data_IF_123760216048
#
_entry.id   IF_123760216048
#
_cell.length_a   1.000
_cell.length_b   1.000
_cell.length_c   1.000
_cell.angle_alpha   90.00
_cell.angle_beta   90.00
_cell.angle_gamma   90.00
#
_symmetry.space_group_name_H-M   'P 1'
#
loop_
_entity.id
_entity.type
_entity.pdbx_description
1 polymer ?
#
# COMPACT_ATOMS: atom_id res chain seq x y z
N UNK A 1 -6.06 -25.28 10.42
CA UNK A 1 -5.44 -24.74 9.91
C UNK A 1 -4.45 -24.62 8.83
N UNK A 2 -4.54 -24.57 7.42
CA UNK A 2 -3.92 -24.76 6.54
C UNK A 2 -3.63 -22.75 6.10
N UNK A 3 -2.44 -22.54 6.57
CA UNK A 3 -1.94 -21.03 6.39
C UNK A 3 -1.75 -21.24 4.26
N UNK A 4 -2.90 -20.88 4.06
CA UNK A 4 -2.24 -20.49 2.25
C UNK A 4 -1.31 -20.01 1.85
N UNK A 5 -0.55 -20.26 0.88
CA UNK A 5 0.90 -19.54 -0.04
C UNK A 5 0.35 -18.39 -0.01
N UNK A 6 -1.24 -18.14 0.01
CA UNK A 6 -1.21 -16.38 -0.07
C UNK A 6 -0.57 -15.99 1.09
N UNK A 7 -1.30 -16.00 2.55
CA UNK A 7 -1.43 -15.56 3.50
C UNK A 7 0.22 -14.98 4.17
N UNK A 8 0.80 -16.10 3.61
CA UNK A 8 2.26 -15.74 4.22
C UNK A 8 3.17 -14.39 2.92
N UNK A 9 2.34 -14.27 2.02
CA UNK A 9 3.26 -13.32 1.33
C UNK A 9 1.97 -11.62 1.92
N UNK A 10 0.82 -11.82 2.21
CA UNK A 10 0.35 -10.83 2.97
C UNK A 10 1.16 -10.66 4.73
N UNK A 11 1.76 -11.58 5.10
CA UNK A 11 2.58 -11.57 6.52
C UNK A 11 3.67 -10.89 5.83
N UNK A 12 4.16 -11.17 4.90
CA UNK A 12 5.30 -10.71 4.69
C UNK A 12 5.38 -9.17 4.41
N UNK A 13 3.84 -8.96 3.52
CA UNK A 13 3.76 -7.23 2.82
C UNK A 13 3.60 -6.73 3.76
N UNK A 14 3.17 -7.20 4.88
CA UNK A 14 2.54 -6.51 6.11
C UNK A 14 3.77 -5.90 7.41
N UNK A 15 5.19 -6.89 7.65
CA UNK A 15 6.15 -7.09 8.18
C UNK A 15 6.67 -5.88 7.49
N UNK A 16 7.49 -5.57 6.11
CA UNK A 16 8.42 -5.09 5.11
C UNK A 16 8.03 -3.76 5.38
N UNK A 17 6.33 -3.20 5.33
CA UNK A 17 5.56 -2.28 5.53
C UNK A 17 6.24 -1.52 6.95
N UNK A 18 5.65 -2.52 8.16
CA UNK A 18 6.31 -1.74 8.99
C UNK A 18 7.36 -1.68 9.62
N UNK A 19 8.06 -2.23 9.00
CA UNK A 19 9.72 -2.03 9.22
C UNK A 19 10.04 -0.51 8.65
N UNK A 20 9.35 0.01 7.13
CA UNK A 20 9.78 0.88 6.43
C UNK A 20 8.66 1.96 7.66
N UNK A 21 7.36 1.83 7.99
CA UNK A 21 7.02 2.68 8.41
C UNK A 21 8.03 2.92 10.07
N UNK A 22 8.26 2.29 10.64
CA UNK A 22 9.18 2.42 12.25
C UNK A 22 10.34 3.55 12.12
N UNK A 23 10.93 2.58 10.97
CA UNK A 23 11.92 3.34 10.20
C UNK A 23 12.17 5.35 9.77
N UNK A 24 11.00 5.28 9.18
CA UNK A 24 10.97 6.13 8.28
C UNK A 24 9.99 7.34 9.40
N UNK A 25 9.48 6.80 10.73
CA UNK A 25 9.23 8.25 11.57
C UNK A 25 10.32 7.96 12.46
N UNK A 26 11.29 7.19 12.57
CA UNK A 26 12.38 7.56 13.51
C UNK A 26 13.60 8.82 12.74
N UNK A 27 13.70 8.31 11.21
CA UNK A 27 14.50 9.33 10.74
C UNK A 27 13.88 10.53 10.83
N UNK A 28 12.25 10.71 10.59
CA UNK A 28 11.33 11.84 10.78
C UNK A 28 11.74 12.74 11.79
N UNK A 29 12.00 12.11 13.34
CA UNK A 29 12.26 12.49 14.41
C UNK A 29 13.45 13.12 14.38
N UNK A 30 14.96 12.82 13.64
CA UNK A 30 16.19 13.22 13.41
C UNK A 30 15.89 14.54 12.49
N UNK A 31 15.49 14.32 11.49
CA UNK A 31 15.87 15.08 10.25
C UNK A 31 14.41 15.89 9.86
N UNK A 32 13.12 15.95 10.50
CA UNK A 32 11.93 16.13 10.42
C UNK A 32 11.75 16.69 8.83
N UNK A 33 11.76 15.75 8.42
CA UNK A 33 11.74 15.75 6.38
C UNK A 33 9.84 15.29 6.14
N UNK A 34 9.40 16.24 5.84
CA UNK A 34 7.86 16.10 5.55
C UNK A 34 7.62 15.50 4.64
N UNK A 35 8.49 14.49 3.72
CA UNK A 35 8.44 13.53 2.92
C UNK A 35 8.54 12.12 3.71
N UNK A 36 9.00 12.01 4.89
CA UNK A 36 9.71 10.93 5.66
C UNK A 36 8.32 10.54 6.52
N UNK A 37 7.40 11.73 7.03
CA UNK A 37 6.24 11.44 7.54
C UNK A 37 4.96 11.23 6.71
N UNK A 38 5.03 11.52 5.34
CA UNK A 38 4.09 11.06 4.46
C UNK A 38 4.54 9.67 4.27
N UNK A 39 5.35 8.72 3.87
CA UNK A 39 6.20 7.89 3.98
C UNK A 39 5.54 7.05 5.06
N UNK A 40 6.02 7.01 6.05
CA UNK A 40 5.90 6.44 7.51
C UNK A 40 4.26 6.51 7.87
N UNK A 41 3.14 7.56 7.59
CA UNK A 41 2.69 7.29 7.78
C UNK A 41 1.73 6.32 6.74
N UNK A 42 1.75 6.31 5.50
CA UNK A 42 1.51 5.78 4.60
C UNK A 42 1.68 4.27 4.64
N UNK A 43 3.09 3.61 4.93
CA UNK A 43 3.34 2.21 5.06
C UNK A 43 2.79 1.93 6.43
N UNK A 44 2.44 2.84 7.49
CA UNK A 44 1.78 2.43 8.86
C UNK A 44 0.63 2.10 8.61
N UNK A 45 -0.41 2.62 7.74
CA UNK A 45 -1.71 2.46 7.34
C UNK A 45 -1.89 1.14 6.49
N UNK A 46 -0.91 0.73 5.23
CA UNK A 46 -0.75 -0.41 4.74
C UNK A 46 -0.59 -1.58 5.18
N UNK A 47 0.58 -1.59 6.39
CA UNK A 47 0.87 -2.42 7.99
C UNK A 47 -0.52 -2.77 8.06
N UNK A 48 -1.14 -1.83 8.97
CA UNK A 48 -2.58 -1.43 9.96
C UNK A 48 -3.52 -2.74 8.59
N UNK A 49 -3.46 -2.57 7.26
CA UNK A 49 -4.76 -2.71 6.78
C UNK A 49 -4.38 -4.51 6.40
N UNK A 50 -3.36 -4.75 5.93
CA UNK A 50 -2.64 -6.49 6.28
C UNK A 50 -2.83 -7.18 7.07
N UNK A 51 -2.83 -6.33 8.56
CA UNK A 51 -2.70 -7.29 9.96
C UNK A 51 -4.33 -7.65 9.86
N UNK A 52 -4.98 -6.34 9.85
CA UNK A 52 -6.83 -6.64 9.88
C UNK A 52 -7.00 -7.74 8.63
N UNK A 53 -6.38 -7.64 7.69
CA UNK A 53 -6.73 -8.87 6.88
C UNK A 53 -6.41 -9.89 7.02
N UNK A 54 -5.55 -10.03 8.04
CA UNK A 54 -4.75 -11.71 8.41
C UNK A 54 -5.46 -11.80 9.62
N UNK A 55 -5.73 -11.20 10.52
CA UNK A 55 -6.75 -11.09 11.58
C UNK A 55 -8.59 -11.67 11.56
N UNK A 56 -8.61 -11.06 9.74
CA UNK A 56 -10.36 -11.97 9.41
C UNK A 56 -9.87 -13.60 8.90
N UNK A 57 -8.95 -13.48 8.56
CA UNK A 57 -8.72 -14.79 7.40
C UNK A 57 -8.41 -16.02 8.90
N UNK A 58 -7.60 -15.60 10.03
CA UNK A 58 -7.28 -16.55 11.13
C UNK A 58 -8.82 -16.86 12.12
N UNK A 59 -9.96 -15.89 11.78
CA UNK A 59 -11.00 -16.13 12.43
C UNK A 59 -10.98 -15.30 13.87
N UNK A 60 -9.86 -14.80 14.36
CA UNK A 60 -9.13 -14.07 15.17
C UNK A 60 -10.14 -13.15 16.13
N UNK A 61 -11.44 -12.68 14.48
CA UNK A 61 -11.64 -11.19 14.93
C UNK A 61 -13.38 -12.13 13.92
N UNK A 62 -14.90 -11.48 15.09
CA UNK A 62 -15.52 -12.12 14.66
C UNK A 62 -16.14 -12.13 13.35
N UNK A 63 -16.92 -12.76 12.66
CA UNK A 63 -17.48 -12.65 11.13
C UNK A 63 -18.04 -11.82 10.50
N UNK A 64 -18.46 -10.96 11.51
CA UNK A 64 -19.09 -9.27 11.53
C UNK A 64 -18.07 -8.24 10.70
N UNK A 65 -16.80 -8.39 10.93
CA UNK A 65 -16.12 -7.55 10.84
C UNK A 65 -15.33 -7.62 9.34
N UNK A 66 -16.51 -6.86 8.58
CA UNK A 66 -16.26 -6.31 6.91
C UNK A 66 -14.67 -5.61 6.88
N UNK A 67 -13.75 -6.37 6.76
CA UNK A 67 -12.60 -5.96 7.11
C UNK A 67 -11.78 -5.24 5.49
N UNK A 68 -12.43 -5.10 4.46
CA UNK A 68 -12.55 -5.44 3.20
C UNK A 68 -12.41 -3.51 2.77
N UNK A 69 -13.59 -3.21 3.50
CA UNK A 69 -13.73 -1.40 3.22
C UNK A 69 -12.03 -0.71 3.48
N UNK A 70 -11.66 -1.13 4.55
CA UNK A 70 -10.78 -1.07 5.46
C UNK A 70 -9.46 -1.00 4.89
N UNK A 71 -9.23 -1.85 4.56
CA UNK A 71 -8.13 -2.60 3.34
C UNK A 71 -8.45 -1.85 1.81
N UNK A 72 -9.57 -1.79 0.82
CA UNK A 72 -9.40 -1.44 -0.02
C UNK A 72 -9.04 0.64 -0.44
N UNK A 73 -10.06 1.06 1.14
CA UNK A 73 -10.03 2.34 1.20
C UNK A 73 -8.22 2.84 1.75
N UNK A 74 -8.16 1.74 2.83
CA UNK A 74 -6.80 2.62 3.17
C UNK A 74 -5.67 2.37 2.23
N UNK A 75 -5.58 1.40 1.73
CA UNK A 75 -4.13 0.86 1.21
C UNK A 75 -4.18 1.84 -0.16
N UNK A 76 -5.40 2.12 -0.91
CA UNK A 76 -5.29 3.12 -2.12
C UNK A 76 -4.76 4.80 -1.82
N UNK A 77 -5.50 4.56 -0.69
CA UNK A 77 -4.87 6.41 0.05
C UNK A 77 -4.01 6.21 0.43
N UNK A 78 -3.11 5.43 1.16
CA UNK A 78 -1.68 5.34 1.47
C UNK A 78 -1.05 5.71 0.18
N UNK A 79 -1.30 5.25 -1.33
CA UNK A 79 -0.46 4.73 -1.87
C UNK A 79 -1.01 6.62 -2.91
N UNK A 80 -1.96 6.48 -2.54
CA UNK A 80 -2.12 8.16 -3.47
C UNK A 80 -1.66 9.56 -2.54
N UNK A 81 -1.41 9.08 -1.23
CA UNK A 81 -0.44 9.84 -0.52
C UNK A 81 0.62 10.15 -1.22
N UNK A 82 1.45 8.65 -1.20
CA UNK A 82 2.68 8.43 -1.74
C UNK A 82 3.15 9.00 -3.69
N UNK A 83 1.98 8.85 -4.15
CA UNK A 83 1.93 9.83 -5.51
C UNK A 83 1.82 11.43 -5.24
N UNK A 84 0.97 11.92 -4.40
CA UNK A 84 1.35 13.43 -3.95
C UNK A 84 2.16 13.56 -3.77
N UNK A 85 2.80 12.85 -2.76
CA UNK A 85 4.45 13.34 -2.32
C UNK A 85 5.41 13.15 -2.98
N UNK A 86 5.62 12.20 -4.34
CA UNK A 86 6.46 12.46 -4.74
C UNK A 86 6.21 13.88 -6.23
N UNK A 87 5.20 14.63 -6.37
CA UNK A 87 5.21 15.39 -7.06
C UNK A 87 5.78 16.26 -6.27
N UNK A 88 6.68 17.40 -7.46
CA UNK A 88 7.40 18.50 -7.47
C UNK A 88 6.30 19.40 -6.65
N UNK A 89 6.38 19.34 -5.26
CA UNK A 89 5.85 20.67 -4.38
C UNK A 89 7.09 21.37 -3.53
N UNK A 90 6.13 22.52 -3.30
CA UNK A 90 7.15 23.35 -2.55
C UNK A 90 7.05 22.64 -0.78
N UNK A 91 7.31 22.84 0.27
CA UNK A 91 7.57 22.61 1.31
C UNK A 91 6.42 22.99 1.72
N UNK A 92 5.37 24.24 1.80
CA UNK A 92 4.09 24.21 1.84
C UNK A 92 3.16 23.23 1.65
N UNK A 93 3.70 22.98 -0.06
CA UNK A 93 2.49 21.95 -0.59
C UNK A 93 2.87 20.91 0.31
N UNK A 94 3.83 20.00 0.78
CA UNK A 94 4.20 19.19 1.80
C UNK A 94 3.30 19.05 2.99
N UNK A 95 3.46 20.05 3.48
CA UNK A 95 3.09 20.47 5.12
C UNK A 95 1.14 20.71 4.78
N UNK A 96 0.83 21.09 3.61
CA UNK A 96 -0.57 21.07 3.72
C UNK A 96 -1.11 19.47 3.65
N UNK A 97 0.04 18.71 2.51
CA UNK A 97 -0.36 17.45 2.19
C UNK A 97 -0.41 16.27 3.38
N UNK A 98 0.47 17.02 4.27
CA UNK A 98 0.58 16.06 5.77
C UNK A 98 -0.77 16.10 6.63
N UNK A 99 -1.20 17.39 6.33
CA UNK A 99 -2.52 17.71 7.03
C UNK A 99 -3.57 16.88 6.49
N UNK A 100 -3.74 17.11 5.52
CA UNK A 100 -4.68 15.81 4.49
C UNK A 100 -4.53 14.95 4.87
N UNK A 101 -3.54 14.14 4.80
CA UNK A 101 -3.06 13.22 5.10
C UNK A 101 -3.70 12.55 6.96
N UNK A 102 -3.38 13.46 7.98
CA UNK A 102 -3.59 13.41 9.10
C UNK A 102 -5.09 13.29 9.14
N UNK A 103 -5.92 14.17 8.34
CA UNK A 103 -7.27 13.62 8.84
C UNK A 103 -7.63 13.01 7.80
N UNK A 104 -7.31 12.49 6.66
CA UNK A 104 -7.37 10.86 6.06
C UNK A 104 -7.63 9.98 6.83
N UNK A 105 -6.70 10.25 7.73
CA UNK A 105 -5.88 8.75 8.23
C UNK A 105 -7.07 8.90 9.30
N UNK A 106 -7.72 9.82 10.41
CA UNK A 106 -8.63 9.30 11.17
C UNK A 106 -9.85 8.60 10.84
N UNK A 107 -10.42 9.00 9.76
CA UNK A 107 -11.67 8.13 9.28
C UNK A 107 -11.14 6.99 8.55
N UNK A 108 -10.27 7.06 8.24
CA UNK A 108 -9.55 5.57 7.39
C UNK A 108 -9.24 4.87 9.00
N UNK A 109 -8.84 4.70 9.59
CA UNK A 109 -8.81 4.38 10.90
C UNK A 109 -10.22 3.93 12.27
N UNK A 110 -11.01 4.91 11.62
CA UNK A 110 -12.43 4.64 11.86
C UNK A 110 -12.84 3.90 11.39
N UNK A 111 -13.37 3.30 10.61
CA UNK A 111 -13.43 2.74 9.19
C UNK A 111 -12.83 1.05 9.89
N UNK A 112 -11.80 1.11 10.46
CA UNK A 112 -11.78 -0.42 11.51
C UNK A 112 -12.74 -0.76 12.19
N UNK A 113 -13.09 0.66 12.91
CA UNK A 113 -13.78 0.64 14.63
C UNK A 113 -15.73 0.12 14.14
N UNK A 114 -15.66 0.90 12.95
CA UNK A 114 -17.28 0.66 12.43
C UNK A 114 -17.32 -0.41 11.40
N UNK A 115 -15.99 -1.04 11.21
CA UNK A 115 -16.18 -2.74 10.62
C UNK A 115 -17.19 -3.40 10.21
N UNK A 116 -17.77 -3.78 12.01
CA UNK A 116 -18.99 -4.70 12.32
C UNK A 116 -20.09 -4.46 11.43
N UNK A 117 -20.37 -2.97 11.21
CA UNK A 117 -21.70 -2.37 10.95
C UNK A 117 -21.71 -2.37 9.57
N UNK A 118 -20.48 -2.43 8.95
CA UNK A 118 -20.24 -2.24 6.92
C UNK A 118 -20.88 -3.91 6.33
N UNK A 119 -21.45 -3.51 5.48
CA UNK A 119 -21.88 -4.69 4.46
C UNK A 119 -20.83 -4.93 3.61
N UNK A 120 -20.95 -6.39 3.65
CA UNK A 120 -19.49 -6.75 3.18
C UNK A 120 -19.88 -6.45 1.26
N UNK A 121 -18.68 -6.37 1.43
CA UNK A 121 -18.75 -6.20 -0.47
C UNK A 121 -18.43 -7.55 -1.37
N UNK A 122 -19.87 -8.15 -1.68
CA UNK A 122 -20.15 -9.16 -2.59
C UNK A 122 -19.38 -9.14 -3.84
N UNK A 123 -20.06 -8.10 -4.65
CA UNK A 123 -19.91 -7.36 -6.16
C UNK A 123 -18.23 -7.90 -6.19
N UNK A 124 -18.00 -8.97 -7.27
CA UNK A 124 -16.34 -9.18 -7.56
C UNK A 124 -15.81 -7.61 -8.54
N UNK A 125 -16.76 -7.12 -9.14
CA UNK A 125 -16.31 -5.82 -10.18
C UNK A 125 -15.94 -4.66 -8.86
N UNK A 126 -16.54 -4.64 -8.02
CA UNK A 126 -16.64 -3.66 -7.28
C UNK A 126 -14.89 -3.84 -6.99
N UNK A 127 -14.44 -5.19 -5.76
CA UNK A 127 -13.61 -5.64 -5.82
C UNK A 127 -12.30 -5.30 -7.07
N UNK A 128 -12.65 -5.36 -7.47
CA UNK A 128 -11.45 -5.61 -9.32
C UNK A 128 -11.21 -3.93 -9.41
N UNK A 129 -12.55 -3.19 -9.30
CA UNK A 129 -12.52 -1.53 -9.66
C UNK A 129 -11.45 -1.28 -8.13
N UNK A 130 -11.29 -1.30 -7.24
CA UNK A 130 -10.51 -0.65 -6.43
C UNK A 130 -9.30 -1.31 -6.29
N UNK A 131 -9.09 -3.03 -6.57
CA UNK A 131 -7.49 -3.26 -7.02
C UNK A 131 -7.02 -2.58 -8.43
N UNK A 132 -8.22 -1.99 -9.56
CA UNK A 132 -7.65 -1.40 -10.31
C UNK A 132 -6.85 -0.19 -9.98
N UNK A 133 -7.90 0.69 -9.40
CA UNK A 133 -7.74 1.81 -8.64
C UNK A 133 -6.41 1.96 -8.16
N UNK A 134 -6.21 0.87 -7.33
CA UNK A 134 -4.53 1.07 -6.75
C UNK A 134 -3.41 0.73 -7.42
N UNK A 135 -3.42 -0.17 -8.87
CA UNK A 135 -2.64 -0.48 -9.57
C UNK A 135 -2.19 0.94 -10.58
N UNK A 136 -3.86 1.85 -10.73
CA UNK A 136 -3.59 3.16 -11.43
C UNK A 136 -2.70 4.01 -10.91
N UNK A 137 -2.77 3.90 -9.16
CA UNK A 137 -1.67 5.03 -8.49
C UNK A 137 -0.87 4.41 -8.42
N UNK A 138 -0.35 3.33 -8.11
CA UNK A 138 0.80 2.99 -8.23
C UNK A 138 1.87 2.97 -9.84
N UNK A 139 1.08 3.07 -10.73
CA UNK A 139 1.43 3.74 -12.26
C UNK A 139 1.86 4.93 -12.25
N UNK A 140 0.93 5.44 -11.69
CA UNK A 140 1.15 7.08 -12.02
C UNK A 140 2.61 7.59 -10.84
N UNK A 141 2.58 6.83 -10.35
CA UNK A 141 3.75 6.86 -9.15
C UNK A 141 5.32 6.57 -9.64
N UNK A 142 4.97 5.16 -10.46
CA UNK A 142 5.76 5.10 -11.65
C UNK A 142 6.13 5.98 -11.97
N UNK A 143 5.35 6.29 -13.05
CA UNK A 143 5.62 7.45 -14.35
C UNK A 143 6.28 8.69 -13.75
N UNK A 144 6.04 9.52 -12.15
CA UNK A 144 6.48 9.98 -11.82
C UNK A 144 7.83 10.30 -11.45
N UNK A 145 8.76 8.76 -11.28
CA UNK A 145 9.74 8.52 -10.57
C UNK A 145 10.40 8.24 -11.96
N UNK A 146 10.12 7.54 -13.40
CA UNK A 146 10.71 7.61 -14.15
C UNK A 146 10.80 8.92 -14.83
N UNK A 147 10.29 9.69 -14.78
CA UNK A 147 10.30 11.51 -15.42
C UNK A 147 11.42 12.11 -14.35
N UNK A 148 11.28 11.48 -13.06
CA UNK A 148 12.39 12.02 -12.26
C UNK A 148 13.61 11.36 -12.58
N UNK A 149 13.85 9.99 -12.50
CA UNK A 149 15.01 9.45 -13.10
C UNK A 149 15.74 9.93 -14.10
N UNK A 150 14.92 10.44 -15.65
CA UNK A 150 15.13 10.83 -16.49
C UNK A 150 15.78 12.46 -16.62
N UNK A 151 15.12 12.96 -15.48
CA UNK A 151 16.16 14.79 -15.06
C UNK A 151 16.99 14.57 -14.06
N UNK A 152 17.18 13.32 -13.75
CA UNK A 152 18.38 13.00 -12.47
C UNK A 152 18.55 11.46 -12.17
N UNK A 153 19.60 11.04 -12.98
CA UNK A 153 19.99 9.55 -12.82
C UNK A 153 20.34 9.29 -11.03
N UNK A 154 19.56 8.80 -10.45
CA UNK A 154 19.73 8.53 -9.39
C UNK A 154 19.35 7.36 -8.42
N UNK A 155 19.90 6.42 -8.22
CA UNK A 155 19.84 5.08 -7.59
C UNK A 155 18.71 4.96 -6.81
N UNK A 156 17.97 6.02 -5.92
CA UNK A 156 16.89 6.12 -5.30
C UNK A 156 15.68 6.65 -6.51
N UNK A 157 15.60 6.71 -7.19
CA UNK A 157 14.68 7.11 -8.28
C UNK A 157 14.54 5.62 -9.40
N UNK A 158 15.68 5.02 -9.53
CA UNK A 158 15.73 3.83 -10.36
C UNK A 158 14.85 2.54 -9.50
N UNK A 159 15.21 2.75 -8.18
CA UNK A 159 14.61 1.64 -6.84
C UNK A 159 13.25 1.68 -6.92
N UNK A 160 12.78 3.18 -6.69
CA UNK A 160 11.71 3.42 -6.26
C UNK A 160 10.56 3.36 -7.85
N UNK A 161 11.46 3.28 -8.77
CA UNK A 161 10.49 3.32 -10.23
C UNK A 161 9.88 1.44 -10.19
N UNK A 162 11.29 1.22 -10.05
CA UNK A 162 10.85 -0.50 -10.00
C UNK A 162 10.39 -1.04 -8.86
N UNK A 163 9.89 -0.47 -8.26
CA UNK A 163 9.16 -0.94 -6.73
C UNK A 163 7.92 -0.46 -7.08
N UNK A 164 7.43 0.75 -7.56
CA UNK A 164 6.32 1.01 -8.02
C UNK A 164 5.95 0.29 -9.65
N UNK A 165 6.44 -0.72 -10.38
CA UNK A 165 6.36 -1.37 -11.24
C UNK A 165 6.04 -2.66 -10.85
N UNK A 166 7.13 -2.67 -10.03
CA UNK A 166 6.58 -3.92 -9.28
C UNK A 166 5.11 -4.43 -8.54
N UNK A 167 5.03 -3.46 -7.75
CA UNK A 167 3.41 -2.92 -7.59
C UNK A 167 2.30 -3.40 -8.38
N UNK A 168 2.65 -2.47 -9.12
CA UNK A 168 1.35 -2.22 -10.35
C UNK A 168 1.19 -3.21 -11.18
N UNK A 169 1.91 -4.19 -11.50
CA UNK A 169 1.67 -5.66 -12.60
C UNK A 169 1.68 -6.79 -11.20
N UNK A 170 1.77 -6.74 -9.73
CA UNK A 170 1.26 -7.18 -8.76
C UNK A 170 -0.36 -6.87 -8.51
N UNK A 171 -0.30 -5.62 -8.58
CA UNK A 171 -2.01 -5.52 -8.44
C UNK A 171 -2.97 -5.94 -9.68
N UNK A 172 -2.54 -5.96 -10.89
CA UNK A 172 -2.99 -6.23 -11.90
C UNK A 172 -3.09 -7.71 -12.28
N UNK A 173 -2.24 -8.25 -11.80
CA UNK A 173 -2.07 -9.64 -11.64
C UNK A 173 -3.10 -10.77 -11.06
N UNK A 174 -3.72 -9.62 -9.81
CA UNK A 174 -4.90 -10.54 -8.80
C UNK A 174 -6.07 -9.96 -9.38
N UNK A 175 -6.53 -9.18 -10.31
CA UNK A 175 -8.03 -8.78 -10.71
C UNK A 175 -8.51 -10.39 -11.38
N UNK A 176 -7.90 -10.27 -12.39
CA UNK A 176 -8.47 -12.02 -13.00
C UNK A 176 -8.81 -13.01 -12.36
N UNK A 177 -8.61 -13.03 -10.84
CA UNK A 177 -8.97 -14.33 -9.43
C UNK A 177 -10.38 -13.91 -9.26
N UNK A 178 -10.75 -12.86 -9.38
CA UNK A 178 -12.45 -12.50 -8.97
C UNK A 178 -13.27 -12.70 -10.19
N UNK A 179 -12.90 -12.92 -11.44
CA UNK A 179 -13.41 -13.41 -12.40
C UNK A 179 -13.55 -14.90 -12.75
N UNK A 180 -12.38 -15.37 -12.38
CA UNK A 180 -11.76 -16.68 -13.22
C UNK A 180 -11.45 -17.50 -11.46
N UNK A 181 -12.26 -18.33 -11.27
CA UNK A 181 -12.06 -19.37 -10.46
C UNK A 181 -10.52 -20.14 -10.06
N UNK A 182 -10.07 -19.96 -11.33
CA UNK A 182 -8.79 -20.87 -11.61
C UNK A 182 -7.31 -19.97 -11.97
N UNK A 183 -7.28 -19.15 -11.75
CA UNK A 183 -6.34 -18.11 -11.62
C UNK A 183 -5.75 -18.00 -10.82
N UNK A 184 -5.13 -19.11 -10.05
CA UNK A 184 -4.38 -19.10 -9.16
C UNK A 184 -2.48 -19.09 -8.86
N UNK A 185 -2.39 -19.39 -10.27
CA UNK A 185 -0.97 -18.68 -10.59
C UNK A 185 -1.13 -17.61 -10.76
N UNK A 186 -1.51 -16.53 -11.67
CA UNK A 186 -1.82 -15.32 -11.74
C UNK A 186 -1.61 -14.84 -10.47
N UNK A 187 -2.91 -15.10 -9.45
CA UNK A 187 -2.61 -14.45 -8.10
C UNK A 187 -1.27 -14.64 -7.50
N UNK A 188 -0.78 -16.05 -7.45
CA UNK A 188 0.73 -16.35 -6.70
C UNK A 188 1.82 -15.33 -6.73
N UNK A 189 1.55 -15.18 -8.54
CA UNK A 189 2.83 -14.28 -9.04
C UNK A 189 2.60 -13.04 -8.87
N UNK A 190 1.07 -12.26 -8.67
CA UNK A 190 0.98 -11.16 -7.54
C UNK A 190 1.41 -10.68 -6.94
N UNK A 191 1.28 -12.04 -5.87
CA UNK A 191 1.54 -11.87 -4.40
C UNK A 191 3.37 -11.32 -4.24
N UNK A 192 3.92 -12.60 -4.86
CA UNK A 192 5.32 -12.26 -5.55
C UNK A 192 5.98 -10.75 -5.69
N UNK A 193 5.58 -10.38 -7.14
CA UNK A 193 5.57 -8.79 -7.46
C UNK A 193 5.78 -8.15 -6.21
N UNK A 194 4.19 -7.77 -5.43
CA UNK A 194 3.97 -7.05 -4.37
C UNK A 194 5.13 -6.68 -3.44
N UNK A 195 5.99 -8.29 -2.83
CA UNK A 195 6.23 -8.47 -1.53
C UNK A 195 8.06 -8.07 -2.27
N UNK A 196 8.21 -8.10 -3.85
CA UNK A 196 9.07 -8.07 -4.28
C UNK A 196 9.35 -5.96 -4.63
N UNK A 197 8.09 -5.45 -4.91
CA UNK A 197 8.15 -4.12 -5.34
C UNK A 197 8.16 -3.70 -3.22
N UNK A 198 7.42 -4.25 -2.41
CA UNK A 198 8.05 -3.59 -1.20
C UNK A 198 8.96 -3.62 -0.41
N UNK A 199 10.00 -4.60 -1.01
CA UNK A 199 11.05 -4.98 -0.74
C UNK A 199 12.59 -4.04 -1.43
N UNK A 200 12.17 -3.66 -2.49
CA UNK A 200 12.61 -2.75 -3.50
C UNK A 200 12.44 -1.43 -2.78
N UNK A 201 11.22 -1.27 -2.78
CA UNK A 201 11.00 0.23 -1.95
C UNK A 201 11.49 0.71 -0.23
N UNK A 202 11.91 -0.47 0.29
CA UNK A 202 12.23 -0.23 1.52
C UNK A 202 13.72 -0.46 1.45
N UNK A 203 14.50 -1.09 -0.19
CA UNK A 203 16.03 -0.99 -0.46
C UNK A 203 16.40 0.60 -0.75
N UNK A 204 15.50 1.30 -1.67
CA UNK A 204 15.68 2.67 -1.58
C UNK A 204 15.35 3.28 -0.74
N UNK A 205 14.96 3.15 0.54
CA UNK A 205 14.72 4.10 1.29
C UNK A 205 15.62 3.67 2.51
N UNK A 206 16.18 2.70 2.53
CA UNK A 206 17.20 2.40 3.61
C UNK A 206 18.54 2.51 3.30
N UNK A 207 18.99 2.41 1.78
CA UNK A 207 19.92 2.32 0.94
C UNK A 207 20.32 3.85 0.38
N UNK A 208 19.54 4.51 0.26
CA UNK A 208 19.74 6.42 0.40
C UNK A 208 19.77 7.43 1.41
#
# INVERSE_FOLDING_TARGET
>A
MYVGNTDLFEILSGIVSLIIAIRAFWLFAQFRGYRLFILGLSMLLFSLTTIAGIARNAQLIPLAFSTTWFSFVGQTGAFLFLFLSSLRGTDGYLRSLIRWQIITSVPMAWLLVISPVLPQVSDPFIKALFIASRALVCFLTFYSYVALFMKKETRFSFLMMVAFLALTFGYVGIIPRFFLPQANILTLVGDILRVIGLVALAFGFLGG
#
